data_IF_502523454562
#
_entry.id   IF_502523454562
#
_cell.length_a   1.000
_cell.length_b   1.000
_cell.length_c   1.000
_cell.angle_alpha   90.00
_cell.angle_beta   90.00
_cell.angle_gamma   90.00
#
_symmetry.space_group_name_H-M   'P 1'
#
loop_
_entity.id
_entity.type
_entity.pdbx_description
1 polymer ?
#
# COMPACT_ATOMS: atom_id res chain seq x y z
N UNK A 1 10.10 10.65 -12.60
CA UNK A 1 9.13 11.36 -13.03
C UNK A 1 8.31 10.86 -14.01
N UNK A 2 9.47 9.83 -14.62
CA UNK A 2 8.76 9.25 -15.82
C UNK A 2 7.95 8.48 -15.96
N UNK A 3 6.51 8.65 -17.25
CA UNK A 3 5.74 7.39 -17.14
C UNK A 3 6.24 6.56 -18.08
N UNK A 4 6.14 5.16 -18.13
CA UNK A 4 6.38 4.04 -19.08
C UNK A 4 5.30 3.75 -19.21
N UNK A 5 5.42 3.08 -20.64
CA UNK A 5 4.20 2.45 -21.34
C UNK A 5 5.02 1.00 -22.33
N UNK A 6 4.44 -0.28 -22.49
CA UNK A 6 5.12 -0.99 -23.03
C UNK A 6 4.54 -0.78 -24.65
N UNK A 7 5.41 -0.59 -25.58
CA UNK A 7 5.17 -0.70 -27.09
C UNK A 7 4.39 -2.17 -27.52
N UNK A 8 3.65 -2.54 -27.58
CA UNK A 8 2.60 -3.17 -28.35
C UNK A 8 2.83 -3.37 -29.70
N UNK A 9 2.66 -2.65 -30.41
CA UNK A 9 2.74 -2.44 -31.96
C UNK A 9 4.07 -1.95 -32.74
N UNK A 10 5.29 -2.21 -31.67
CA UNK A 10 6.40 -2.18 -32.85
C UNK A 10 6.41 -2.60 -34.03
N UNK A 11 5.63 -3.42 -34.19
CA UNK A 11 5.66 -4.36 -35.46
C UNK A 11 4.57 -3.81 -36.19
N UNK A 12 3.53 -3.03 -36.21
CA UNK A 12 2.56 -2.00 -36.71
C UNK A 12 1.60 -2.90 -37.49
N UNK A 13 0.97 -3.94 -36.41
CA UNK A 13 -0.04 -4.79 -37.04
C UNK A 13 -1.45 -5.11 -36.94
N UNK A 14 -1.51 -3.69 -35.63
CA UNK A 14 -2.48 -3.05 -35.19
C UNK A 14 -3.38 -1.89 -36.11
N UNK A 15 -4.51 -2.47 -37.00
CA UNK A 15 -4.82 -1.38 -37.85
C UNK A 15 -5.30 0.35 -37.26
N UNK A 16 -5.88 0.51 -35.72
CA UNK A 16 -5.56 1.76 -35.78
C UNK A 16 -4.90 2.48 -35.59
N UNK A 17 -4.97 3.98 -36.12
CA UNK A 17 -3.39 4.95 -36.42
C UNK A 17 -2.65 5.30 -35.46
N UNK A 18 -1.35 4.92 -35.26
CA UNK A 18 -1.06 5.44 -33.73
C UNK A 18 -1.04 5.10 -32.72
N UNK A 19 -1.68 3.79 -32.79
CA UNK A 19 -1.74 2.52 -31.81
C UNK A 19 -0.25 2.03 -30.99
N UNK A 20 -0.02 2.50 -29.62
CA UNK A 20 1.31 2.19 -29.10
C UNK A 20 1.08 1.29 -28.03
N UNK A 21 -0.01 1.18 -27.40
CA UNK A 21 -0.18 0.72 -26.17
C UNK A 21 -1.57 0.08 -25.83
N UNK A 22 -1.91 -1.24 -25.19
CA UNK A 22 -3.06 -1.39 -24.95
C UNK A 22 -3.07 -1.78 -23.37
N UNK A 23 -4.46 -1.75 -22.94
CA UNK A 23 -4.46 -1.73 -21.70
C UNK A 23 -4.19 -3.48 -20.99
N UNK A 24 -3.96 -4.37 -21.91
CA UNK A 24 -3.51 -5.49 -21.46
C UNK A 24 -1.89 -5.96 -21.41
N UNK A 25 -1.12 -5.07 -22.35
CA UNK A 25 0.33 -5.14 -22.04
C UNK A 25 0.78 -3.99 -20.95
N UNK A 26 -0.06 -2.77 -20.57
CA UNK A 26 -0.02 -2.45 -19.24
C UNK A 26 0.32 -3.17 -18.07
N UNK A 27 -1.27 -3.46 -17.86
CA UNK A 27 -1.41 -4.60 -16.77
C UNK A 27 -0.23 -5.91 -16.66
N UNK A 28 -0.16 -6.35 -17.73
CA UNK A 28 1.09 -7.29 -17.88
C UNK A 28 2.30 -7.00 -16.96
N UNK A 29 2.83 -5.86 -17.88
CA UNK A 29 3.89 -4.87 -16.97
C UNK A 29 3.59 -4.58 -15.42
N UNK A 30 2.53 -4.24 -15.49
CA UNK A 30 2.19 -3.49 -13.62
C UNK A 30 2.59 -5.39 -12.72
N UNK A 31 2.08 -6.07 -13.35
CA UNK A 31 2.09 -7.59 -12.44
C UNK A 31 3.19 -8.19 -12.72
N UNK A 32 4.06 -8.35 -13.64
CA UNK A 32 5.23 -8.54 -13.76
C UNK A 32 6.44 -7.76 -12.58
N UNK A 33 5.82 -6.49 -13.22
CA UNK A 33 6.43 -5.64 -12.17
C UNK A 33 6.48 -5.77 -10.29
N UNK A 34 5.16 -6.27 -9.83
CA UNK A 34 5.28 -6.15 -8.48
C UNK A 34 5.60 -7.88 -8.51
N UNK A 35 5.62 -8.47 -9.21
CA UNK A 35 6.03 -10.46 -9.16
C UNK A 35 7.56 -10.22 -8.61
N UNK A 36 8.21 -9.26 -9.62
CA UNK A 36 9.71 -9.42 -9.86
C UNK A 36 10.03 -8.24 -8.61
N UNK A 37 9.41 -7.65 -7.85
CA UNK A 37 9.65 -6.15 -6.95
C UNK A 37 10.07 -5.34 -7.37
N UNK A 38 9.93 -4.83 -8.72
CA UNK A 38 10.18 -3.93 -9.75
C UNK A 38 9.59 -2.59 -9.66
N UNK A 39 9.86 -1.76 -8.59
CA UNK A 39 8.93 -0.81 -7.91
C UNK A 39 8.74 0.68 -8.79
N UNK A 40 9.71 0.78 -9.39
CA UNK A 40 10.55 1.56 -10.41
C UNK A 40 9.67 1.63 -11.13
N UNK A 41 9.53 0.50 -12.03
CA UNK A 41 8.98 0.48 -13.36
C UNK A 41 7.20 -0.02 -13.27
N UNK A 42 7.13 -0.26 -11.64
CA UNK A 42 5.17 -0.48 -11.68
C UNK A 42 4.98 1.21 -11.36
N UNK A 43 5.62 1.73 -10.26
CA UNK A 43 5.45 3.42 -10.46
C UNK A 43 5.22 4.34 -11.83
N UNK A 44 6.29 3.80 -13.02
CA UNK A 44 6.25 4.26 -14.25
C UNK A 44 4.70 3.93 -14.64
N UNK A 45 4.03 2.97 -14.94
CA UNK A 45 3.48 2.17 -15.28
C UNK A 45 1.94 2.92 -14.64
N UNK A 46 2.23 2.64 -13.46
CA UNK A 46 1.14 3.10 -12.47
C UNK A 46 0.49 4.77 -13.51
N UNK A 47 1.72 5.53 -13.27
CA UNK A 47 1.73 6.76 -13.88
C UNK A 47 1.07 7.18 -15.19
N UNK A 48 1.49 6.02 -16.09
CA UNK A 48 0.48 5.54 -16.97
C UNK A 48 -0.82 5.36 -16.99
N UNK A 49 -1.27 4.33 -16.20
CA UNK A 49 -2.84 4.25 -15.91
C UNK A 49 -3.58 4.94 -15.10
N UNK A 50 -3.15 6.14 -14.54
CA UNK A 50 -3.36 6.95 -14.26
C UNK A 50 -3.31 8.20 -14.92
N UNK A 51 -3.18 8.22 -15.91
CA UNK A 51 -3.30 9.49 -16.99
C UNK A 51 -4.18 8.96 -17.78
N UNK A 52 -4.16 7.81 -18.41
CA UNK A 52 -5.35 7.22 -19.34
C UNK A 52 -6.74 6.54 -18.90
N UNK A 53 -7.19 6.53 -17.36
CA UNK A 53 -8.14 6.60 -17.00
C UNK A 53 -9.19 6.88 -17.55
N UNK A 54 -10.39 6.24 -17.98
CA UNK A 54 -11.64 6.55 -17.95
C UNK A 54 -12.12 7.46 -17.31
N UNK A 55 -14.09 7.68 -17.45
CA UNK A 55 -14.23 8.57 -16.35
C UNK A 55 -15.01 7.54 -15.57
N UNK A 56 -14.98 6.21 -15.34
CA UNK A 56 -15.25 4.76 -14.65
C UNK A 56 -13.68 4.86 -13.82
N UNK A 57 -12.85 5.46 -13.86
CA UNK A 57 -11.72 4.94 -13.49
C UNK A 57 -10.77 3.80 -13.92
N UNK A 58 -11.41 3.22 -15.03
CA UNK A 58 -10.77 2.35 -15.59
C UNK A 58 -9.70 2.36 -16.62
N UNK A 59 -8.74 1.79 -17.17
CA UNK A 59 -8.11 2.41 -18.09
C UNK A 59 -8.55 2.02 -19.33
N UNK A 60 -8.83 2.98 -20.21
CA UNK A 60 -8.92 3.29 -21.86
C UNK A 60 -7.90 1.94 -22.23
N UNK A 61 -8.85 1.09 -23.07
CA UNK A 61 -8.23 -0.21 -23.74
C UNK A 61 -7.18 -0.13 -24.72
N UNK A 62 -6.77 0.97 -25.49
CA UNK A 62 -5.90 1.76 -26.66
C UNK A 62 -5.78 3.03 -26.25
N UNK A 63 -4.48 3.40 -26.31
CA UNK A 63 -3.52 4.69 -26.26
C UNK A 63 -3.12 5.00 -27.46
N UNK A 64 -2.94 5.63 -28.37
CA UNK A 64 -2.29 6.12 -29.10
C UNK A 64 -0.91 7.25 -29.15
N UNK A 65 -0.38 7.85 -30.42
CA UNK A 65 0.60 8.24 -30.34
C UNK A 65 0.21 9.63 -31.77
N UNK A 66 -0.39 10.78 -31.20
CA UNK A 66 -0.50 11.85 -32.68
C UNK A 66 0.37 12.65 -32.39
N UNK A 67 1.59 12.88 -33.11
CA UNK A 67 2.53 14.04 -32.90
C UNK A 67 3.48 13.50 -31.83
N UNK A 68 3.67 14.19 -30.64
CA UNK A 68 4.41 14.99 -29.53
C UNK A 68 3.83 14.34 -28.68
N UNK A 69 2.60 13.89 -28.47
CA UNK A 69 1.76 13.64 -27.51
C UNK A 69 0.98 12.28 -27.38
N UNK A 70 0.33 11.69 -26.24
CA UNK A 70 -0.28 10.66 -25.68
C UNK A 70 -1.70 11.08 -25.56
N UNK A 71 -2.69 10.10 -26.15
CA UNK A 71 -3.90 10.52 -25.63
C UNK A 71 -4.61 8.87 -26.29
N UNK A 72 -6.08 8.71 -25.52
CA UNK A 72 -6.73 7.32 -25.97
C UNK A 72 -7.45 7.88 -27.03
N UNK A 73 -7.33 6.00 -27.64
CA UNK A 73 -7.90 6.05 -29.16
C UNK A 73 -9.29 6.84 -29.14
N UNK A 74 -9.29 7.86 -30.15
CA UNK A 74 -11.03 8.22 -30.73
C UNK A 74 -12.06 7.33 -31.25
N UNK A 75 -11.66 5.70 -31.28
CA UNK A 75 -12.51 4.56 -31.94
C UNK A 75 -13.01 3.98 -30.99
N UNK A 76 -13.38 4.50 -30.01
CA UNK A 76 -13.98 3.39 -28.82
C UNK A 76 -13.03 2.65 -27.80
N UNK A 77 -11.48 3.48 -28.08
CA UNK A 77 -10.35 3.50 -27.22
C UNK A 77 -10.66 3.93 -25.61
N UNK A 78 -11.50 4.70 -25.49
CA UNK A 78 -11.72 5.12 -24.25
C UNK A 78 -12.90 4.59 -23.75
N UNK A 79 -12.94 3.54 -24.08
CA UNK A 79 -13.92 2.14 -23.31
C UNK A 79 -12.61 1.18 -22.79
N UNK A 80 -13.04 0.74 -21.76
CA UNK A 80 -11.80 -0.66 -21.25
C UNK A 80 -11.91 -1.56 -21.67
N UNK A 81 -11.16 -2.98 -21.19
CA UNK A 81 -10.97 -4.11 -21.60
C UNK A 81 -10.81 -4.71 -20.34
N UNK A 82 -11.74 -5.81 -19.98
CA UNK A 82 -12.18 -6.41 -18.72
C UNK A 82 -11.03 -7.33 -18.22
N UNK A 83 -10.70 -8.06 -19.07
CA UNK A 83 -9.32 -8.86 -19.21
C UNK A 83 -8.38 -7.68 -18.44
N UNK A 84 -8.14 -6.65 -19.31
CA UNK A 84 -7.50 -5.51 -18.75
C UNK A 84 -7.36 -5.41 -17.25
N UNK A 85 -8.68 -4.94 -16.32
CA UNK A 85 -8.82 -4.24 -15.90
C UNK A 85 -8.58 -4.98 -14.27
N UNK A 86 -9.11 -6.38 -14.60
CA UNK A 86 -8.89 -7.41 -13.84
C UNK A 86 -7.29 -7.85 -13.47
N UNK A 87 -6.23 -7.60 -14.21
CA UNK A 87 -4.97 -7.85 -14.04
C UNK A 87 -4.08 -6.11 -13.54
N UNK A 88 -4.56 -5.11 -13.03
CA UNK A 88 -4.72 -4.40 -12.58
C UNK A 88 -4.81 -4.26 -11.36
N UNK A 89 -6.16 -4.59 -11.14
CA UNK A 89 -6.70 -5.03 -9.84
C UNK A 89 -6.07 -5.92 -9.11
N UNK A 90 -5.54 -6.84 -9.78
CA UNK A 90 -4.60 -8.25 -9.26
C UNK A 90 -3.13 -7.85 -9.06
N UNK A 91 -2.42 -6.84 -9.94
CA UNK A 91 -1.51 -6.31 -9.38
C UNK A 91 -1.35 -5.71 -8.34
N UNK A 92 -2.25 -4.61 -7.87
CA UNK A 92 -2.70 -3.95 -6.53
C UNK A 92 -2.80 -5.07 -5.38
N UNK A 93 -3.86 -5.51 -5.92
CA UNK A 93 -3.96 -7.31 -4.67
C UNK A 93 -2.45 -7.78 -4.10
N UNK A 94 -1.60 -8.03 -5.47
CA UNK A 94 -0.39 -8.56 -4.92
C UNK A 94 0.46 -7.66 -4.12
N UNK A 95 0.11 -6.12 -4.64
CA UNK A 95 0.93 -5.38 -4.07
C UNK A 95 0.38 -5.26 -2.29
N UNK A 96 -0.75 -5.35 -2.26
CA UNK A 96 -1.45 -5.03 -0.76
C UNK A 96 -0.65 -6.25 0.15
N UNK A 97 -0.12 -7.97 -0.54
CA UNK A 97 0.39 -8.62 -0.05
C UNK A 97 1.47 -8.60 0.56
N UNK A 98 2.44 -7.77 -0.15
CA UNK A 98 3.51 -7.32 0.12
C UNK A 98 3.44 -6.55 1.31
N UNK A 99 2.52 -5.22 1.96
CA UNK A 99 2.72 -5.04 3.48
C UNK A 99 2.24 -5.60 4.10
N UNK A 100 1.57 -7.00 4.28
CA UNK A 100 1.59 -7.94 4.95
C UNK A 100 2.79 -8.84 5.17
N UNK A 101 3.55 -9.13 4.46
CA UNK A 101 4.86 -9.93 4.20
C UNK A 101 5.95 -8.90 5.30
N UNK A 102 6.08 -8.09 4.58
CA UNK A 102 7.46 -6.98 4.81
C UNK A 102 6.82 -6.12 5.91
N UNK A 103 5.89 -5.78 6.50
CA UNK A 103 5.55 -4.20 6.91
C UNK A 103 5.16 -5.18 8.24
N UNK A 104 4.84 -5.54 8.68
CA UNK A 104 4.49 -6.68 9.84
C UNK A 104 5.12 -7.13 10.85
N UNK A 105 5.32 -7.26 12.24
CA UNK A 105 5.77 -8.14 12.80
C UNK A 105 4.66 -9.59 12.76
N UNK A 106 5.24 -10.47 12.21
CA UNK A 106 4.11 -11.67 12.09
C UNK A 106 3.80 -12.16 13.87
N UNK A 107 4.93 -12.19 14.87
CA UNK A 107 5.26 -13.13 15.89
C UNK A 107 4.58 -12.06 16.64
N UNK A 108 4.15 -11.18 16.47
CA UNK A 108 3.44 -9.88 17.35
C UNK A 108 2.30 -9.15 17.16
N UNK A 109 2.03 -9.18 15.57
CA UNK A 109 1.13 -8.87 14.56
C UNK A 109 0.71 -7.23 14.83
N UNK A 110 1.83 -6.77 15.11
CA UNK A 110 1.91 -4.93 15.10
C UNK A 110 2.60 -5.03 13.34
N UNK A 111 2.22 -3.71 13.25
CA UNK A 111 2.84 -2.66 12.03
C UNK A 111 4.27 -2.30 12.38
N UNK A 112 5.35 -2.72 11.85
CA UNK A 112 6.53 -2.16 11.89
C UNK A 112 6.94 -0.97 11.27
N UNK A 113 7.89 -0.45 11.86
CA UNK A 113 8.41 0.73 10.97
C UNK A 113 7.95 1.10 9.99
N UNK A 114 8.92 0.67 8.72
CA UNK A 114 8.84 -0.34 7.53
C UNK A 114 9.65 -0.96 7.45
N UNK A 115 9.84 -1.63 5.78
CA UNK A 115 10.22 -2.90 5.79
C UNK A 115 11.90 -3.07 6.23
N UNK A 116 12.41 -1.90 6.23
CA UNK A 116 14.00 -2.17 6.53
C UNK A 116 14.12 -2.29 8.09
N UNK A 117 13.04 -2.04 8.44
CA UNK A 117 12.84 -2.59 10.46
C UNK A 117 12.46 -3.93 10.86
N UNK A 118 12.28 -4.82 9.66
CA UNK A 118 11.91 -6.13 9.74
C UNK A 118 13.70 -6.99 9.89
N UNK A 119 14.48 -6.66 9.38
CA UNK A 119 15.88 -7.05 9.36
C UNK A 119 16.95 -6.74 10.36
N UNK A 120 16.68 -5.69 11.14
CA UNK A 120 17.21 -4.79 12.19
C UNK A 120 16.50 -5.51 13.58
N UNK A 121 17.22 -6.42 14.64
CA UNK A 121 16.68 -6.74 15.56
C UNK A 121 16.75 -5.70 16.79
N UNK A 122 17.02 -5.03 16.63
CA UNK A 122 16.91 -2.95 17.80
C UNK A 122 15.41 -3.03 17.34
N UNK A 123 14.59 -2.89 15.90
CA UNK A 123 14.34 -2.42 15.74
C UNK A 123 12.76 -3.06 15.36
N UNK A 124 12.71 -4.56 14.84
CA UNK A 124 11.74 -5.73 14.52
C UNK A 124 11.07 -5.62 16.05
N UNK A 125 10.93 -5.44 17.39
CA UNK A 125 10.00 -5.16 18.45
C UNK A 125 9.32 -3.70 18.15
N UNK A 126 9.98 -2.71 17.56
CA UNK A 126 9.18 -1.31 17.34
C UNK A 126 8.00 -0.64 16.86
N UNK A 127 7.39 -0.13 17.08
CA UNK A 127 5.91 -0.34 16.03
C UNK A 127 5.63 1.37 16.88
N UNK A 128 5.00 2.37 15.67
CA UNK A 128 4.54 3.42 15.76
C UNK A 128 2.54 3.35 15.76
N UNK A 129 2.35 3.95 17.40
CA UNK A 129 0.87 3.85 17.24
C UNK A 129 -0.29 4.71 15.78
N UNK A 130 0.62 5.71 15.32
CA UNK A 130 0.24 6.52 14.26
C UNK A 130 0.05 5.21 13.13
N UNK A 131 0.78 4.49 12.61
CA UNK A 131 0.41 3.45 12.17
C UNK A 131 -0.83 2.35 12.34
N UNK A 132 -1.05 2.37 13.25
CA UNK A 132 -2.57 1.85 13.53
C UNK A 132 -3.74 2.01 13.32
N UNK A 133 -3.65 1.95 12.00
CA UNK A 133 -5.12 2.06 11.11
C UNK A 133 -6.19 1.21 11.04
N UNK A 134 -6.88 1.34 12.33
CA UNK A 134 -7.55 0.22 13.12
C UNK A 134 -8.53 0.10 11.32
N UNK A 135 -9.38 1.21 10.89
CA UNK A 135 -9.93 1.20 9.94
C UNK A 135 -9.40 0.62 8.26
N UNK A 136 -7.80 0.38 8.21
CA UNK A 136 -7.53 0.14 7.13
C UNK A 136 -7.54 -1.62 7.56
N UNK A 137 -7.01 -2.12 8.76
CA UNK A 137 -7.21 -3.43 9.12
C UNK A 137 -8.41 -3.77 9.25
N UNK A 138 -9.51 -3.50 9.70
CA UNK A 138 -11.24 -4.09 9.55
C UNK A 138 -11.12 -3.99 8.07
N UNK A 139 -10.61 -3.22 6.78
CA UNK A 139 -11.39 -3.40 5.85
C UNK A 139 -9.92 -4.73 4.94
N UNK A 140 -8.73 -4.93 5.81
CA UNK A 140 -8.03 -6.17 5.07
C UNK A 140 -8.29 -7.15 5.58
N UNK A 141 -8.83 -6.96 7.11
CA UNK A 141 -9.69 -8.41 7.68
C UNK A 141 -10.83 -9.04 6.89
N UNK A 142 -11.41 -7.99 5.96
CA UNK A 142 -12.58 -8.39 5.40
C UNK A 142 -12.47 -8.65 3.84
N UNK A 143 -11.64 -8.08 3.55
CA UNK A 143 -11.17 -7.75 1.74
C UNK A 143 -10.25 -8.96 1.27
N UNK A 144 -9.38 -9.22 2.27
CA UNK A 144 -7.77 -10.27 2.12
C UNK A 144 -8.44 -11.71 2.85
N UNK A 145 -9.38 -12.21 2.02
CA UNK A 145 -10.06 -13.37 2.86
C UNK A 145 -9.03 -14.62 3.52
N UNK A 146 -7.83 -14.48 2.00
CA UNK A 146 -7.18 -15.69 2.56
C UNK A 146 -6.39 -15.35 4.02
N UNK A 147 -6.29 -14.01 4.42
CA UNK A 147 -5.38 -13.45 5.61
C UNK A 147 -6.88 -13.31 6.71
N UNK A 148 -7.54 -13.18 6.77
CA UNK A 148 -9.01 -12.58 6.86
C UNK A 148 -8.41 -13.09 8.59
N UNK A 149 -8.32 -14.04 9.16
CA UNK A 149 -7.66 -14.31 10.90
C UNK A 149 -6.92 -13.69 10.89
N UNK A 150 -5.79 -13.78 10.22
CA UNK A 150 -4.19 -13.12 10.26
C UNK A 150 -4.67 -11.24 10.77
N UNK A 151 -5.73 -11.00 9.97
CA UNK A 151 -6.12 -9.39 9.86
C UNK A 151 -6.84 -9.35 11.42
N UNK A 152 -7.54 -10.00 11.89
CA UNK A 152 -8.21 -10.02 13.04
C UNK A 152 -7.04 -10.39 14.30
N UNK A 153 -5.93 -11.26 14.16
CA UNK A 153 -4.95 -11.15 15.25
C UNK A 153 -3.98 -9.27 15.16
N UNK A 154 -4.05 -8.92 14.10
CA UNK A 154 -3.36 -7.50 14.29
C UNK A 154 -4.40 -6.28 14.84
N UNK A 155 -6.09 -6.54 14.13
CA UNK A 155 -6.90 -5.88 15.01
C UNK A 155 -6.72 -5.74 16.71
N UNK A 156 -6.81 -6.76 16.90
CA UNK A 156 -7.08 -7.45 18.36
C UNK A 156 -5.30 -7.16 19.37
N UNK A 157 -4.67 -7.67 18.50
CA UNK A 157 -3.01 -7.12 19.06
C UNK A 157 -2.94 -5.96 19.30
N UNK A 158 -3.65 -4.82 18.06
CA UNK A 158 -3.19 -3.19 18.13
C UNK A 158 -4.24 -2.63 19.41
N UNK A 159 -5.93 -3.36 18.94
CA UNK A 159 -6.64 -2.88 20.21
C UNK A 159 -6.13 -2.64 21.66
N UNK A 160 -5.69 -3.97 21.76
CA UNK A 160 -5.34 -4.84 23.26
C UNK A 160 -3.69 -3.80 23.50
N UNK A 161 -3.40 -3.44 22.60
CA UNK A 161 -2.21 -2.21 23.12
C UNK A 161 -2.88 -1.00 23.41
N UNK A 162 -3.17 -0.08 22.72
CA UNK A 162 -3.72 1.17 22.87
C UNK A 162 -4.74 1.22 23.94
N UNK A 163 -5.49 -0.04 24.26
CA UNK A 163 -6.20 0.08 25.60
C UNK A 163 -5.25 0.36 26.79
N UNK A 164 -4.17 -0.76 26.64
CA UNK A 164 -3.42 -0.76 27.74
C UNK A 164 -2.50 0.52 27.87
N UNK A 165 -2.12 1.66 26.85
CA UNK A 165 -1.86 2.64 27.02
C UNK A 165 -2.84 3.91 27.68
N UNK A 166 -3.83 4.06 27.36
CA UNK A 166 -5.28 4.09 27.92
C UNK A 166 -5.35 4.27 29.94
N UNK A 167 -5.27 2.70 29.80
CA UNK A 167 -5.61 2.42 31.11
C UNK A 167 -4.41 2.86 31.94
N UNK A 168 -2.94 3.04 31.00
CA UNK A 168 -2.05 3.63 32.07
C UNK A 168 -2.23 4.70 32.08
N UNK A 169 -2.08 6.20 31.12
CA UNK A 169 -2.21 7.08 31.03
C UNK A 169 -3.75 8.12 31.11
N UNK A 170 -3.79 8.76 32.02
CA UNK A 170 -5.38 8.98 32.63
C UNK A 170 -5.67 10.55 30.83
N UNK A 171 -4.44 10.51 30.70
CA UNK A 171 -4.54 12.00 29.33
C UNK A 171 -5.19 11.73 28.23
N UNK A 172 -5.09 10.37 27.81
CA UNK A 172 -6.03 10.36 26.35
C UNK A 172 -4.81 10.40 25.72
N UNK A 173 -3.86 10.68 25.64
CA UNK A 173 -2.47 10.54 24.82
C UNK A 173 -1.43 9.12 24.46
N UNK A 174 -1.21 9.43 23.37
CA UNK A 174 -0.44 7.98 23.20
C UNK A 174 0.82 8.10 22.70
N UNK A 175 1.98 7.35 23.04
CA UNK A 175 3.64 7.70 22.62
C UNK A 175 3.52 7.65 21.07
N UNK A 176 4.77 8.43 20.58
CA UNK A 176 4.78 8.35 19.26
C UNK A 176 5.50 6.78 18.92
N UNK A 177 6.48 6.14 19.50
CA UNK A 177 7.07 5.17 19.36
C UNK A 177 6.98 4.17 21.07
N UNK A 178 6.93 2.88 20.73
CA UNK A 178 6.66 1.68 21.71
C UNK A 178 7.31 0.49 21.00
N UNK A 179 7.91 -0.34 22.16
CA UNK A 179 8.89 -1.30 21.88
C UNK A 179 8.05 -2.43 22.90
N UNK A 180 8.28 -3.49 22.38
CA UNK A 180 7.91 -4.68 22.98
C UNK A 180 8.86 -5.02 24.30
N UNK A 181 8.19 -4.65 25.37
CA UNK A 181 8.71 -5.41 26.73
C UNK A 181 9.11 -6.89 26.74
N UNK A 182 9.93 -7.61 27.11
CA UNK A 182 9.89 -8.82 27.49
C UNK A 182 9.39 -9.35 28.01
N UNK A 183 7.82 -9.37 28.75
CA UNK A 183 6.49 -9.58 28.63
C UNK A 183 5.95 -9.73 27.78
N UNK A 184 5.90 -9.21 26.26
CA UNK A 184 4.96 -9.34 25.20
C UNK A 184 3.68 -8.46 24.92
N UNK A 185 4.64 -6.86 25.72
CA UNK A 185 3.72 -6.08 25.66
C UNK A 185 4.18 -4.45 25.15
N UNK A 186 3.79 -3.89 24.41
CA UNK A 186 4.19 -2.68 23.50
C UNK A 186 4.28 -1.80 24.75
N UNK A 187 5.20 -0.64 25.11
CA UNK A 187 5.64 0.38 25.99
C UNK A 187 6.01 1.15 25.72
N UNK A 188 5.98 2.89 25.84
CA UNK A 188 6.47 3.87 25.38
C UNK A 188 7.86 3.79 25.34
N UNK A 189 8.94 3.71 24.70
CA UNK A 189 10.17 4.21 24.95
C UNK A 189 10.64 5.31 25.54
N UNK A 190 12.04 4.75 26.71
CA UNK A 190 12.18 5.85 27.46
C UNK A 190 13.21 6.92 27.27
N UNK A 191 14.28 6.64 26.33
CA UNK A 191 14.85 7.33 25.50
C UNK A 191 14.92 7.91 24.10
N UNK A 192 15.38 8.44 23.26
CA UNK A 192 15.80 8.29 21.69
C UNK A 192 15.63 6.98 21.40
N UNK A 193 14.82 6.90 20.44
CA UNK A 193 14.48 5.48 19.94
C UNK A 193 15.12 5.03 18.20
N UNK A 194 14.83 6.17 17.54
CA UNK A 194 14.60 6.38 16.48
C UNK A 194 14.51 7.94 15.55
N UNK A 195 14.08 8.98 16.44
CA UNK A 195 13.89 10.66 15.36
C UNK A 195 14.46 11.70 16.50
N UNK A 196 14.15 11.29 18.20
CA UNK A 196 14.78 12.45 18.90
C UNK A 196 14.40 12.21 19.95
N UNK A 197 14.92 13.35 21.24
CA UNK A 197 14.33 13.28 22.45
C UNK A 197 12.83 13.52 22.63
N UNK A 198 11.80 13.81 21.57
CA UNK A 198 10.24 13.78 21.22
C UNK A 198 10.11 12.00 20.75
N UNK A 199 10.64 11.19 20.55
CA UNK A 199 10.31 9.83 20.42
C UNK A 199 9.12 9.22 21.65
N UNK A 200 9.38 9.77 22.68
CA UNK A 200 8.14 9.63 24.24
C UNK A 200 7.35 10.43 23.89
N UNK A 201 7.11 11.77 23.30
CA UNK A 201 6.12 12.23 23.07
C UNK A 201 5.18 11.77 22.58
N UNK A 202 3.83 12.21 22.61
CA UNK A 202 2.76 12.20 21.58
C UNK A 202 2.80 12.33 19.79
N UNK A 203 2.45 11.32 19.11
CA UNK A 203 2.15 12.20 17.73
C UNK A 203 0.53 12.59 18.09
N UNK A 204 0.41 14.04 17.98
CA UNK A 204 -0.81 14.71 17.94
C UNK A 204 -1.33 14.46 16.08
N UNK A 205 -1.15 13.02 16.23
CA UNK A 205 -2.09 12.05 14.92
C UNK A 205 -3.59 11.98 15.64
N UNK A 206 -4.18 13.01 16.17
CA UNK A 206 -5.71 12.55 16.56
C UNK A 206 -6.20 11.63 16.67
N UNK A 207 -6.64 10.62 17.18
CA UNK A 207 -7.50 9.55 17.64
C UNK A 207 -7.60 9.95 19.00
N UNK A 208 -8.68 10.92 19.40
CA UNK A 208 -9.66 10.89 20.19
C UNK A 208 -10.53 9.91 20.17
N UNK A 209 -10.51 9.05 21.18
CA UNK A 209 -11.22 8.02 21.40
C UNK A 209 -12.21 8.26 22.70
N UNK A 210 -13.27 9.15 21.67
CA UNK A 210 -14.30 9.53 23.50
C UNK A 210 -14.72 8.35 23.46
N UNK A 211 -14.60 7.66 24.54
CA UNK A 211 -15.49 6.34 24.99
C UNK A 211 -16.87 6.79 26.04
N UNK A 212 -17.77 7.16 25.38
CA UNK A 212 -18.77 7.29 26.21
C UNK A 212 -19.83 6.03 25.67
#
# INVERSE_FOLDING_TARGET
>A
NDMLYIDYNKKKEVKETGAITCSEAIRYGMLISVLMRNQKDFDGLMRWFLKFKNKKGLLSWQQAKHHNSYCNNPDGGDDSATDGDIDVATSFFYAAHAIWDHEFNHKTFKPLLSDWSEEDKKFLYVTRPSNFILSAFATFQIKDTERSELWGKVLDATISTLQRQLKKYSTGLISDVMKCSSKEHYEPVRKEVLESDNDKVAVDSLISVDAR
#
